data_IF_533474535183
#
_entry.id   IF_533474535183
#
_cell.length_a   1.000
_cell.length_b   1.000
_cell.length_c   1.000
_cell.angle_alpha   90.00
_cell.angle_beta   90.00
_cell.angle_gamma   90.00
#
_symmetry.space_group_name_H-M   'P 1'
#
loop_
_entity.id
_entity.type
_entity.pdbx_description
1 polymer ?
#
# COMPACT_ATOMS: atom_id res chain seq x y z
N UNK A 1 -0.30 -22.37 -14.49
CA UNK A 1 0.85 -22.39 -14.89
C UNK A 1 1.52 -22.66 -13.60
N UNK A 2 1.96 -21.93 -12.60
CA UNK A 2 2.24 -21.81 -11.35
C UNK A 2 2.54 -23.30 -11.03
N UNK A 3 1.49 -24.10 -10.67
CA UNK A 3 1.46 -25.85 -10.36
C UNK A 3 2.16 -26.64 -11.22
N UNK A 4 2.04 -26.26 -12.77
CA UNK A 4 2.96 -27.10 -13.30
C UNK A 4 4.22 -26.74 -12.97
N UNK A 5 4.96 -25.63 -13.39
CA UNK A 5 5.55 -25.75 -12.82
C UNK A 5 6.65 -25.81 -11.78
N UNK A 6 6.03 -26.23 -10.57
CA UNK A 6 5.94 -27.31 -9.45
C UNK A 6 6.24 -28.19 -9.48
N UNK A 7 5.13 -28.99 -10.57
CA UNK A 7 5.24 -30.45 -10.80
C UNK A 7 6.61 -30.53 -11.38
N UNK A 8 7.34 -29.75 -12.05
CA UNK A 8 8.46 -30.02 -13.17
C UNK A 8 9.54 -29.84 -12.35
N UNK A 9 9.58 -29.54 -10.92
CA UNK A 9 10.69 -29.81 -10.01
C UNK A 9 11.66 -28.54 -10.68
N UNK A 10 11.14 -27.28 -11.19
CA UNK A 10 11.65 -26.20 -11.17
C UNK A 10 11.97 -25.46 -9.81
N UNK A 11 12.96 -25.15 -9.58
CA UNK A 11 13.17 -24.19 -8.20
C UNK A 11 12.67 -22.60 -8.80
N UNK A 12 11.92 -22.40 -7.58
CA UNK A 12 10.68 -21.40 -8.06
C UNK A 12 11.19 -20.42 -6.92
N UNK A 13 11.94 -19.75 -6.95
CA UNK A 13 11.97 -18.22 -5.78
C UNK A 13 11.01 -17.48 -6.09
N UNK A 14 10.31 -17.16 -4.52
CA UNK A 14 9.47 -16.00 -4.23
C UNK A 14 10.05 -14.57 -3.71
N UNK A 15 9.68 -14.16 -4.39
CA UNK A 15 10.58 -12.41 -4.21
C UNK A 15 9.78 -12.08 -3.01
N UNK A 16 10.13 -11.52 -1.91
CA UNK A 16 9.41 -10.52 -0.72
C UNK A 16 8.26 -11.58 -0.51
N UNK A 17 8.77 -12.94 0.22
CA UNK A 17 7.79 -13.63 1.04
C UNK A 17 7.00 -13.38 1.90
N UNK A 18 7.61 -12.61 2.67
CA UNK A 18 6.74 -12.07 4.05
C UNK A 18 5.60 -10.47 3.75
N UNK A 19 6.21 -9.95 2.44
CA UNK A 19 5.33 -8.79 2.01
C UNK A 19 3.67 -9.31 1.20
N UNK A 20 3.92 -10.65 0.66
CA UNK A 20 3.05 -11.49 0.14
C UNK A 20 1.90 -12.09 1.27
N UNK A 21 2.38 -12.52 2.16
CA UNK A 21 2.33 -13.29 3.37
C UNK A 21 1.18 -12.63 3.74
N UNK A 22 1.91 -10.87 4.17
CA UNK A 22 0.92 -10.13 4.95
C UNK A 22 -0.14 -9.44 4.18
N UNK A 23 -0.18 -9.30 2.57
CA UNK A 23 -1.08 -9.64 2.15
C UNK A 23 -2.34 -10.40 2.32
N UNK A 24 -1.86 -12.04 2.20
CA UNK A 24 -2.70 -12.67 2.04
C UNK A 24 -3.63 -13.11 3.54
N UNK A 25 -3.24 -12.28 4.45
CA UNK A 25 -3.47 -12.92 5.42
C UNK A 25 -3.87 -11.04 6.22
N UNK A 26 -4.56 -10.40 5.20
CA UNK A 26 -4.85 -9.21 5.51
C UNK A 26 -4.32 -7.78 6.19
N UNK A 27 -3.37 -8.54 6.46
CA UNK A 27 -1.71 -7.16 7.53
C UNK A 27 -0.86 -6.85 6.82
N UNK A 28 -1.52 -6.21 5.47
CA UNK A 28 -0.87 -4.88 5.02
C UNK A 28 -1.49 -3.81 4.82
N UNK A 29 -1.16 -2.52 4.87
CA UNK A 29 -1.39 -1.15 4.58
C UNK A 29 -1.84 -0.76 3.55
N UNK A 30 -3.04 0.07 3.41
CA UNK A 30 -3.39 0.92 2.52
C UNK A 30 -3.35 2.35 2.77
N UNK A 31 -2.80 2.67 2.15
CA UNK A 31 -2.33 4.66 2.48
C UNK A 31 -3.40 5.19 1.64
N UNK A 32 -3.73 6.61 2.65
CA UNK A 32 -4.59 7.18 1.72
C UNK A 32 -3.87 8.58 1.40
N UNK A 33 -4.20 8.96 -0.01
CA UNK A 33 -3.00 9.81 -0.31
C UNK A 33 -4.20 11.08 -0.58
N UNK A 34 -3.42 12.43 -0.98
CA UNK A 34 -4.13 13.28 -1.13
C UNK A 34 -5.18 13.34 -3.13
N UNK A 35 -5.84 13.90 -2.86
CA UNK A 35 -6.67 13.72 -4.32
C UNK A 35 -5.98 14.61 -5.31
N UNK A 36 -5.05 15.63 -5.16
CA UNK A 36 -4.37 15.54 -6.30
C UNK A 36 -2.75 14.87 -6.57
N UNK A 37 -2.52 14.07 -6.13
CA UNK A 37 -1.46 13.22 -6.19
C UNK A 37 -1.95 11.75 -7.07
N UNK A 38 -1.22 11.56 -8.14
CA UNK A 38 -1.87 9.90 -8.98
C UNK A 38 -1.52 9.27 -8.09
N UNK A 39 -2.52 8.04 -8.48
CA UNK A 39 -2.50 6.68 -7.83
C UNK A 39 -1.75 5.77 -8.63
N UNK A 40 -1.31 6.24 -9.63
CA UNK A 40 -0.39 5.28 -11.03
C UNK A 40 1.06 4.88 -10.14
N UNK A 41 1.06 3.92 -9.85
CA UNK A 41 2.51 3.72 -9.13
C UNK A 41 2.70 4.35 -7.80
N UNK A 42 1.75 5.11 -7.29
CA UNK A 42 2.42 5.50 -6.13
C UNK A 42 2.70 4.92 -5.02
N UNK A 43 2.28 3.63 -4.85
CA UNK A 43 3.03 3.15 -3.29
C UNK A 43 4.79 2.91 -3.85
N UNK A 44 4.95 3.07 -5.33
CA UNK A 44 6.66 2.25 -5.64
C UNK A 44 7.48 3.62 -5.09
N UNK A 45 6.78 4.76 -4.78
CA UNK A 45 7.49 6.59 -3.98
C UNK A 45 7.41 6.18 -2.42
N UNK A 46 6.43 5.61 -1.69
CA UNK A 46 6.42 5.37 -0.53
C UNK A 46 7.82 3.90 0.02
N UNK A 47 8.37 4.47 1.03
CA UNK A 47 9.32 3.54 1.78
C UNK A 47 8.88 2.19 2.02
N UNK A 48 9.96 1.37 1.73
CA UNK A 48 9.99 0.12 2.07
C UNK A 48 9.00 -0.27 3.44
N UNK A 49 9.56 0.43 4.44
CA UNK A 49 9.04 0.76 5.38
C UNK A 49 7.40 0.40 6.20
N UNK A 50 6.73 0.90 5.15
CA UNK A 50 5.33 1.07 5.71
C UNK A 50 4.42 0.15 5.20
N UNK A 51 4.90 -0.98 4.45
CA UNK A 51 4.04 -2.16 4.30
C UNK A 51 3.12 -1.73 3.66
N UNK A 52 3.18 -0.17 2.42
CA UNK A 52 1.96 -0.11 1.96
C UNK A 52 1.76 -0.81 0.17
N UNK A 53 0.94 -1.94 0.65
CA UNK A 53 1.11 -2.27 -0.89
C UNK A 53 0.30 -1.75 -2.26
N UNK A 54 -0.73 -1.05 -1.27
CA UNK A 54 -2.02 0.31 -2.62
C UNK A 54 -2.05 1.49 -1.80
N UNK A 55 -2.63 2.21 -2.56
CA UNK A 55 -2.86 3.46 -2.28
C UNK A 55 -4.66 4.29 -2.83
N UNK A 56 -4.95 5.02 -2.22
CA UNK A 56 -6.40 5.37 -2.34
C UNK A 56 -6.86 6.68 -2.03
N UNK A 57 -7.52 7.12 -2.73
CA UNK A 57 -7.63 8.64 -2.44
C UNK A 57 -8.88 8.69 -1.36
N UNK A 58 -9.06 9.59 -0.07
CA UNK A 58 -10.19 9.65 0.92
C UNK A 58 -11.37 9.15 0.45
N UNK A 59 -11.97 9.94 -0.86
CA UNK A 59 -12.56 9.71 -1.17
C UNK A 59 -13.70 8.35 -1.74
N UNK A 60 -12.50 7.56 -2.17
CA UNK A 60 -12.99 6.45 -3.00
C UNK A 60 -13.27 5.47 -1.92
N UNK A 61 -13.56 5.75 -0.31
CA UNK A 61 -14.04 4.82 0.50
C UNK A 61 -15.88 5.78 0.33
N UNK A 62 -16.51 6.23 -0.32
CA UNK A 62 -18.02 6.50 -0.42
C UNK A 62 -18.47 6.59 0.65
N UNK A 63 -19.68 5.72 0.93
CA UNK A 63 -20.44 5.16 1.50
C UNK A 63 -20.20 4.62 2.82
N UNK A 64 -18.86 4.73 3.14
CA UNK A 64 -18.48 3.70 3.77
C UNK A 64 -17.04 4.55 4.96
N UNK A 65 -17.48 5.89 4.32
CA UNK A 65 -16.32 6.76 5.06
C UNK A 65 -16.42 6.81 6.57
N UNK A 66 -17.58 7.38 6.83
CA UNK A 66 -18.26 7.76 8.15
C UNK A 66 -17.64 6.40 9.03
N UNK A 67 -17.35 5.50 8.86
CA UNK A 67 -17.42 3.58 9.32
C UNK A 67 -16.43 3.35 9.30
N UNK A 68 -15.24 3.97 8.53
CA UNK A 68 -13.64 3.71 8.14
C UNK A 68 -12.68 4.59 9.08
N UNK A 69 -13.26 6.33 8.77
CA UNK A 69 -12.68 6.91 9.17
C UNK A 69 -11.67 7.21 10.91
N UNK A 70 -12.84 6.46 12.01
CA UNK A 70 -12.28 6.48 13.28
C UNK A 70 -10.95 5.29 13.09
N UNK A 71 -10.86 4.25 12.55
CA UNK A 71 -9.81 2.94 12.38
C UNK A 71 -8.31 3.91 11.45
N UNK A 72 -8.53 5.18 10.69
CA UNK A 72 -8.09 5.34 9.98
C UNK A 72 -6.55 6.14 11.14
N UNK A 73 -5.14 5.19 10.71
CA UNK A 73 -4.31 6.10 11.51
C UNK A 73 -3.54 7.54 10.63
N UNK A 74 -3.92 9.27 11.21
CA UNK A 74 -3.61 10.11 10.43
C UNK A 74 -2.03 10.74 10.24
N UNK A 75 -1.15 10.26 9.37
CA UNK A 75 0.14 10.94 9.30
C UNK A 75 -0.19 12.37 9.68
N UNK A 76 0.97 13.15 10.49
CA UNK A 76 0.78 14.75 10.89
C UNK A 76 0.91 14.96 9.22
N UNK A 77 0.50 16.25 8.91
CA UNK A 77 0.39 17.25 7.66
C UNK A 77 1.67 17.37 7.57
N UNK A 78 2.79 17.05 6.78
CA UNK A 78 4.10 17.73 6.54
C UNK A 78 3.50 19.49 6.29
N UNK A 79 4.32 20.05 7.29
CA UNK A 79 4.70 21.47 7.39
C UNK A 79 5.09 21.86 6.37
N UNK A 80 4.88 22.24 5.03
CA UNK A 80 6.14 22.37 4.07
C UNK A 80 6.57 23.89 4.56
N UNK A 81 7.32 23.81 4.92
CA UNK A 81 8.48 25.07 5.10
C UNK A 81 8.87 25.37 3.98
N UNK A 82 8.81 26.47 3.69
CA UNK A 82 9.41 26.91 2.48
C UNK A 82 11.06 26.96 2.45
N UNK A 83 11.49 26.43 1.43
CA UNK A 83 13.23 26.05 1.54
C UNK A 83 13.74 27.57 1.41
N UNK A 84 14.56 27.46 2.86
CA UNK A 84 14.84 28.44 2.98
C UNK A 84 15.95 29.27 1.66
N UNK A 85 15.22 30.51 1.46
CA UNK A 85 15.63 30.99 -0.09
C UNK A 85 17.13 31.71 -0.07
#
# INVERSE_FOLDING_TARGET
MVLALHKTGLPVSVAHPEAIRKRLLPQDNIKIVPSYASLHRANQHLGTFDDVFDVLHYDDLGRYKRRITPFIAWEPLPILKPKDA
#
